data_IF_470518753379
#
_entry.id   IF_470518753379
#
_cell.length_a   1.000
_cell.length_b   1.000
_cell.length_c   1.000
_cell.angle_alpha   90.00
_cell.angle_beta   90.00
_cell.angle_gamma   90.00
#
_symmetry.space_group_name_H-M   'P 1'
#
loop_
_entity.id
_entity.type
_entity.pdbx_description
1 polymer ?
#
# COMPACT_ATOMS: atom_id res chain seq x y z
N UNK A 1 -8.52 10.41 -5.54
CA UNK A 1 -8.40 11.10 -4.37
C UNK A 1 -7.49 12.35 -4.93
N UNK A 2 -8.43 13.47 -4.63
CA UNK A 2 -8.02 15.04 -5.12
C UNK A 2 -6.57 15.29 -4.07
N UNK A 3 -6.66 14.64 -2.78
CA UNK A 3 -5.92 14.79 -1.67
C UNK A 3 -4.21 14.01 -2.34
N UNK A 4 -4.51 12.35 -3.03
CA UNK A 4 -3.56 11.87 -3.60
C UNK A 4 -3.06 12.76 -4.59
N UNK A 5 -3.53 12.91 -5.63
CA UNK A 5 -3.01 13.87 -6.82
C UNK A 5 -2.18 15.19 -6.25
N UNK A 6 -2.93 15.91 -5.19
CA UNK A 6 -2.39 16.83 -5.21
C UNK A 6 -0.36 17.08 -4.44
N UNK A 7 -0.02 15.89 -3.48
CA UNK A 7 0.67 15.75 -3.02
C UNK A 7 1.54 14.66 -3.08
N UNK A 8 1.17 14.12 -4.26
CA UNK A 8 2.38 12.82 -4.88
C UNK A 8 3.75 13.17 -5.54
N UNK A 9 4.79 12.75 -5.13
CA UNK A 9 6.23 13.03 -4.98
C UNK A 9 6.69 13.77 -4.30
N UNK A 10 5.55 14.94 -3.48
CA UNK A 10 6.26 15.82 -3.05
C UNK A 10 6.73 15.48 -1.50
N UNK A 11 7.66 16.02 -1.03
CA UNK A 11 8.31 16.21 0.55
C UNK A 11 8.29 17.47 1.23
N UNK A 12 7.27 17.18 2.49
CA UNK A 12 7.14 18.40 3.05
C UNK A 12 7.37 18.32 4.57
N UNK A 13 7.42 18.83 5.49
CA UNK A 13 7.38 19.42 6.81
C UNK A 13 7.17 20.68 7.47
N UNK A 14 7.30 20.14 9.02
CA UNK A 14 6.52 21.74 9.55
C UNK A 14 8.33 23.00 9.84
N UNK A 15 7.90 23.91 9.75
CA UNK A 15 9.00 24.67 9.47
C UNK A 15 9.77 24.88 10.90
N UNK A 16 8.88 24.76 12.31
CA UNK A 16 9.00 24.68 13.42
C UNK A 16 10.22 23.62 13.88
N UNK A 17 10.01 22.42 12.86
CA UNK A 17 10.75 21.29 13.34
C UNK A 17 12.02 21.54 11.98
N UNK A 18 12.06 22.08 10.99
CA UNK A 18 13.03 22.71 10.26
C UNK A 18 14.03 23.81 10.91
N UNK A 19 14.39 24.09 11.89
CA UNK A 19 15.05 25.38 12.26
C UNK A 19 15.33 25.96 11.61
N UNK A 20 14.65 27.11 11.67
CA UNK A 20 14.66 28.41 11.20
C UNK A 20 15.32 28.99 9.85
N UNK A 21 15.82 27.96 8.96
CA UNK A 21 17.09 28.40 7.86
C UNK A 21 16.61 27.96 6.62
N UNK A 22 15.98 28.65 5.93
CA UNK A 22 16.00 28.70 4.44
C UNK A 22 15.11 27.85 3.58
N UNK A 23 14.51 28.23 2.64
CA UNK A 23 13.62 27.61 1.39
C UNK A 23 14.80 26.58 1.00
N UNK A 24 14.84 25.19 1.63
CA UNK A 24 15.48 24.18 1.09
C UNK A 24 14.22 23.09 1.12
N UNK A 25 14.59 22.38 0.07
CA UNK A 25 13.57 21.47 -0.17
C UNK A 25 14.00 20.35 0.51
N UNK A 26 15.40 19.87 1.30
CA UNK A 26 15.48 19.22 2.22
C UNK A 26 15.03 19.28 3.55
N UNK A 27 14.11 18.85 3.78
CA UNK A 27 13.63 18.87 5.39
C UNK A 27 14.70 17.73 6.04
N UNK A 28 15.42 18.67 7.18
CA UNK A 28 16.14 17.55 7.80
C UNK A 28 15.59 17.06 8.98
N UNK A 29 14.31 16.14 8.53
CA UNK A 29 14.09 15.54 9.58
C UNK A 29 15.03 14.23 10.21
N UNK A 30 15.72 14.65 11.22
CA UNK A 30 16.31 13.17 11.85
C UNK A 30 15.42 11.90 12.53
N UNK A 31 14.46 11.82 12.27
CA UNK A 31 13.35 10.63 12.26
C UNK A 31 12.68 11.35 10.88
N UNK A 32 13.05 9.99 10.07
CA UNK A 32 12.07 10.08 9.11
C UNK A 32 10.54 10.96 8.96
N UNK A 33 10.64 11.27 8.19
CA UNK A 33 9.18 11.51 6.92
C UNK A 33 7.79 11.36 7.71
N UNK A 34 7.91 11.77 9.39
CA UNK A 34 6.30 11.30 10.14
C UNK A 34 5.52 11.86 9.70
N UNK A 35 5.46 13.05 9.05
CA UNK A 35 4.63 13.80 9.00
C UNK A 35 3.75 13.44 7.35
N UNK A 36 4.53 13.22 6.22
CA UNK A 36 4.13 12.43 5.06
C UNK A 36 3.51 11.18 5.17
N UNK A 37 4.38 10.67 6.41
CA UNK A 37 3.30 9.34 6.50
C UNK A 37 2.77 9.24 6.92
N UNK A 38 2.34 10.08 8.58
CA UNK A 38 0.70 10.40 8.80
C UNK A 38 0.16 10.31 7.69
N UNK A 39 0.09 11.46 6.82
CA UNK A 39 -0.59 11.54 6.19
C UNK A 39 -0.62 10.79 4.96
N UNK A 40 0.14 10.23 4.47
CA UNK A 40 -0.30 9.38 3.79
C UNK A 40 -1.45 7.58 4.23
N UNK A 41 -0.80 7.58 5.86
CA UNK A 41 -1.86 6.91 6.21
C UNK A 41 -2.92 7.48 6.84
N UNK A 42 -3.34 8.27 7.03
CA UNK A 42 -4.63 9.07 6.75
C UNK A 42 -5.48 8.86 5.60
N UNK A 43 -4.43 9.14 5.07
CA UNK A 43 -5.27 9.01 3.36
C UNK A 43 -5.71 7.89 3.02
N UNK A 44 -5.07 6.91 2.87
CA UNK A 44 -4.99 5.31 2.74
C UNK A 44 -6.30 4.84 3.41
N UNK A 45 -6.35 5.33 4.84
CA UNK A 45 -7.34 5.30 6.08
C UNK A 45 -8.79 5.67 5.09
N UNK A 46 -8.63 6.70 5.30
CA UNK A 46 -10.04 7.76 4.22
C UNK A 46 -10.60 6.54 3.13
N UNK A 47 -9.43 6.49 2.23
CA UNK A 47 -9.70 6.05 0.77
C UNK A 47 -10.48 4.69 1.35
N UNK A 48 -9.51 4.03 2.13
CA UNK A 48 -10.06 2.10 2.22
C UNK A 48 -11.55 1.90 2.92
N UNK A 49 -11.93 2.96 3.28
CA UNK A 49 -13.10 3.55 4.11
C UNK A 49 -14.37 3.20 2.84
N UNK A 50 -14.20 3.97 1.83
CA UNK A 50 -15.03 3.74 0.82
C UNK A 50 -15.05 3.18 -0.44
N UNK A 51 -13.92 2.33 -0.76
CA UNK A 51 -14.14 1.25 -1.93
C UNK A 51 -15.18 0.34 -1.06
N UNK A 52 -15.69 -0.41 -2.72
CA UNK A 52 -17.25 -0.78 -2.76
C UNK A 52 -16.70 -2.06 -3.59
N UNK A 53 -17.95 -3.35 -3.81
CA UNK A 53 -17.84 -3.97 -4.58
C UNK A 53 -16.15 -4.91 -5.14
N UNK A 54 -15.73 -4.76 -5.96
CA UNK A 54 -14.61 -5.13 -6.30
C UNK A 54 -13.04 -4.55 -5.92
N UNK A 55 -12.31 -5.14 -5.50
CA UNK A 55 -10.65 -4.09 -5.30
C UNK A 55 -9.77 -4.80 -5.59
N UNK A 56 -8.98 -4.42 -6.56
CA UNK A 56 -7.37 -4.70 -7.14
C UNK A 56 -6.66 -4.11 -5.80
N UNK A 57 -5.44 -5.58 -6.01
CA UNK A 57 -4.40 -4.94 -5.34
C UNK A 57 -3.31 -5.29 -6.42
N UNK A 58 -2.66 -4.29 -6.67
CA UNK A 58 -1.21 -4.34 -7.41
C UNK A 58 -0.11 -4.56 -6.37
N UNK A 59 1.05 -5.71 -6.26
CA UNK A 59 1.64 -6.07 -5.89
C UNK A 59 3.05 -6.41 -6.79
N UNK A 60 4.14 -5.89 -6.58
CA UNK A 60 5.45 -6.55 -7.00
C UNK A 60 6.11 -7.66 -6.66
N UNK A 61 5.95 -8.37 -7.94
CA UNK A 61 6.15 -9.30 -7.81
C UNK A 61 8.08 -10.39 -7.62
N UNK A 62 8.78 -9.12 -8.10
CA UNK A 62 10.42 -9.17 -8.41
C UNK A 62 11.02 -9.46 -7.29
N UNK A 63 10.34 -8.59 -5.98
CA UNK A 63 10.67 -8.47 -4.38
C UNK A 63 10.87 -9.79 -3.70
N UNK A 64 11.46 -9.61 -2.55
CA UNK A 64 11.34 -10.97 -2.22
C UNK A 64 9.94 -11.35 -1.21
N UNK A 65 8.98 -10.33 -0.78
CA UNK A 65 7.96 -10.46 0.44
C UNK A 65 7.44 -9.16 -0.60
N UNK A 66 6.68 -9.68 -1.26
CA UNK A 66 5.48 -8.70 -2.14
C UNK A 66 4.37 -7.84 -1.03
N UNK A 67 3.86 -8.66 -0.14
CA UNK A 67 3.24 -8.75 0.61
C UNK A 67 3.64 -8.61 1.90
N UNK A 68 4.01 -7.18 2.40
CA UNK A 68 4.54 -7.06 3.78
C UNK A 68 3.71 -7.25 5.12
N UNK A 69 3.54 -7.35 5.82
CA UNK A 69 2.08 -7.19 7.31
C UNK A 69 2.41 -6.07 7.98
N UNK A 70 3.82 -5.04 8.45
CA UNK A 70 3.71 -3.87 8.61
C UNK A 70 3.94 -2.52 7.22
N UNK A 71 3.31 -3.06 6.36
CA UNK A 71 2.95 -2.32 4.94
C UNK A 71 1.76 -1.15 5.19
N UNK A 72 1.39 0.05 4.76
CA UNK A 72 0.40 0.63 5.01
C UNK A 72 -0.96 -0.16 4.40
N UNK A 73 -0.97 -1.11 3.16
CA UNK A 73 -1.72 -2.22 2.92
C UNK A 73 -2.14 -2.71 3.95
N UNK A 74 -1.42 -3.62 4.80
CA UNK A 74 -1.47 -3.96 5.86
C UNK A 74 -2.40 -3.51 7.17
N UNK A 75 -1.50 -2.61 7.25
CA UNK A 75 -1.92 -2.24 8.59
C UNK A 75 -2.94 -0.97 8.76
N UNK A 76 -2.73 -0.77 7.54
CA UNK A 76 -4.44 0.83 7.64
C UNK A 76 -5.29 0.37 6.87
N UNK A 77 -4.46 -0.40 5.32
CA UNK A 77 -5.93 -0.62 4.32
C UNK A 77 -6.84 -1.62 4.20
N UNK A 78 -6.50 -2.51 4.28
CA UNK A 78 -6.82 -4.11 4.49
C UNK A 78 -7.87 -4.13 6.01
N UNK A 79 -7.57 -3.54 7.62
CA UNK A 79 -8.61 -3.48 8.35
C UNK A 79 -9.38 -2.95 8.12
N UNK A 80 -10.02 -1.79 6.78
CA UNK A 80 -11.12 -0.83 6.36
C UNK A 80 -12.11 -1.51 5.53
N UNK A 81 -11.29 -2.82 5.24
CA UNK A 81 -12.35 -3.55 3.85
C UNK A 81 -12.80 -4.63 4.62
N UNK A 82 -14.46 -4.47 4.63
CA UNK A 82 -15.41 -5.82 5.40
C UNK A 82 -16.88 -6.05 4.39
N UNK A 83 -17.13 -6.85 4.58
CA UNK A 83 -18.31 -7.40 4.58
C UNK A 83 -19.71 -6.28 5.13
N UNK A 84 -20.72 -6.52 4.65
CA UNK A 84 -21.03 -6.86 2.96
C UNK A 84 -20.15 -5.67 1.51
N UNK A 85 -19.61 -4.69 2.10
CA UNK A 85 -19.39 -3.32 0.98
C UNK A 85 -18.09 -3.66 -0.07
N UNK A 86 -17.24 -4.47 0.58
CA UNK A 86 -16.55 -5.25 -0.61
C UNK A 86 -17.02 -6.36 -0.07
N UNK A 87 -16.63 -7.22 -1.35
CA UNK A 87 -17.66 -9.01 -1.93
C UNK A 87 -15.89 -9.37 -2.48
N UNK A 88 -14.93 -9.13 -3.11
CA UNK A 88 -14.34 -9.69 -3.69
C UNK A 88 -12.76 -8.73 -3.70
N UNK A 89 -11.70 -9.57 -3.30
CA UNK A 89 -10.48 -8.31 -3.34
C UNK A 89 -9.56 -9.42 -4.90
N UNK A 90 -9.10 -8.89 -5.85
CA UNK A 90 -8.36 -9.33 -6.68
C UNK A 90 -6.62 -9.08 -6.63
N UNK A 91 -5.76 -9.53 -6.16
CA UNK A 91 -4.10 -9.37 -6.16
C UNK A 91 -3.99 -9.75 -7.36
N UNK A 92 -2.91 -8.91 -7.96
CA UNK A 92 -2.33 -8.60 -9.02
C UNK A 92 -0.74 -8.47 -8.64
N UNK A 93 0.07 -9.90 -9.26
CA UNK A 93 0.94 -9.90 -8.92
C UNK A 93 1.88 -9.35 -10.54
N UNK A 94 2.43 -8.66 -10.46
CA UNK A 94 3.30 -7.74 -11.47
C UNK A 94 4.85 -7.95 -11.37
N UNK A 95 5.68 -9.06 -12.41
CA UNK A 95 7.01 -9.35 -12.43
C UNK A 95 7.62 -7.92 -13.64
N UNK A 96 8.86 -7.83 -13.28
CA UNK A 96 9.62 -6.80 -14.38
C UNK A 96 9.61 -7.54 -15.18
N UNK A 97 10.19 -7.35 -16.38
CA UNK A 97 10.16 -7.93 -17.67
C UNK A 97 11.42 -8.99 -17.80
N UNK A 98 12.41 -8.26 -17.11
CA UNK A 98 14.46 -8.88 -16.80
C UNK A 98 14.19 -9.53 -15.39
N UNK A 99 14.37 -10.73 -15.99
CA UNK A 99 14.28 -12.33 -15.43
C UNK A 99 15.08 -11.84 -14.18
N UNK A 100 14.46 -11.67 -13.06
CA UNK A 100 15.46 -12.07 -11.61
C UNK A 100 15.46 -13.02 -11.22
N UNK A 101 16.32 -13.33 -10.18
CA UNK A 101 16.05 -14.63 -9.43
C UNK A 101 14.75 -14.90 -8.55
N UNK A 102 14.09 -15.76 -8.86
CA UNK A 102 12.90 -16.66 -8.10
C UNK A 102 11.68 -15.38 -7.86
N UNK A 103 10.80 -14.92 -8.87
CA UNK A 103 9.95 -14.27 -9.08
C UNK A 103 8.72 -15.17 -8.09
N UNK A 104 8.08 -14.04 -7.16
CA UNK A 104 6.79 -14.42 -6.08
C UNK A 104 5.55 -14.46 -7.01
N UNK A 105 5.43 -15.74 -6.79
CA UNK A 105 4.05 -16.37 -7.24
C UNK A 105 2.76 -15.69 -6.56
N UNK A 106 1.70 -16.44 -6.91
CA UNK A 106 0.21 -16.38 -6.21
C UNK A 106 0.08 -17.24 -4.89
N UNK A 107 1.11 -18.59 -5.12
CA UNK A 107 1.59 -19.35 -3.79
C UNK A 107 2.58 -19.13 -3.15
N UNK A 108 2.76 -18.54 -3.48
CA UNK A 108 4.12 -17.71 -2.14
C UNK A 108 4.05 -17.30 -0.60
N UNK A 109 4.62 -17.62 -0.17
CA UNK A 109 4.54 -17.28 1.56
C UNK A 109 3.47 -15.72 1.61
N UNK A 110 4.20 -15.22 1.62
CA UNK A 110 3.60 -13.38 1.44
C UNK A 110 1.99 -13.78 1.30
N UNK A 111 2.05 -14.09 0.04
CA UNK A 111 0.67 -14.17 -0.83
C UNK A 111 -0.43 -15.14 -0.24
N UNK A 112 0.28 -16.35 0.60
CA UNK A 112 -0.83 -17.08 1.17
C UNK A 112 -1.38 -16.13 2.20
N UNK A 113 -0.06 -15.45 3.10
CA UNK A 113 -0.29 -14.58 4.36
C UNK A 113 -1.79 -13.77 3.52
N UNK A 114 -1.43 -12.80 2.64
CA UNK A 114 -2.59 -11.81 2.32
C UNK A 114 -3.98 -12.35 2.01
N UNK A 115 -3.78 -14.07 1.06
CA UNK A 115 -5.47 -14.69 1.05
C UNK A 115 -6.08 -14.92 2.54
N UNK A 116 -5.09 -15.36 3.69
CA UNK A 116 -5.57 -15.35 5.32
C UNK A 116 -6.40 -14.25 5.40
N UNK A 117 -5.65 -12.93 5.33
CA UNK A 117 -5.72 -12.02 5.57
C UNK A 117 -7.59 -11.10 5.00
N UNK A 118 -7.53 -11.37 4.10
CA UNK A 118 -8.48 -11.11 3.25
C UNK A 118 -9.86 -11.92 3.57
N UNK A 119 -9.52 -13.64 3.82
CA UNK A 119 -10.29 -14.45 3.55
C UNK A 119 -10.80 -14.54 4.98
N UNK A 120 -10.14 -14.15 6.31
CA UNK A 120 -10.50 -13.59 7.37
C UNK A 120 -11.85 -12.95 7.83
N UNK A 121 -11.65 -12.33 6.96
CA UNK A 121 -12.99 -10.94 6.72
C UNK A 121 -14.27 -11.12 5.86
N UNK A 122 -14.15 -12.92 5.59
CA UNK A 122 -15.41 -13.51 4.78
C UNK A 122 -14.99 -12.78 3.67
N UNK A 123 -14.22 -12.02 2.97
CA UNK A 123 -14.09 -11.61 1.68
C UNK A 123 -13.63 -12.75 0.88
N UNK A 124 -14.06 -12.56 -0.21
CA UNK A 124 -13.49 -13.47 -2.07
C UNK A 124 -12.17 -13.23 -2.21
N UNK A 125 -11.15 -14.00 -2.04
CA UNK A 125 -10.01 -13.65 -2.73
C UNK A 125 -9.72 -14.59 -4.20
N UNK A 126 -8.81 -13.25 -5.19
CA UNK A 126 -8.15 -13.90 -6.23
C UNK A 126 -7.56 -13.63 -6.48
N UNK A 127 -6.34 -14.21 -6.76
CA UNK A 127 -4.84 -14.23 -7.52
C UNK A 127 -4.34 -14.31 -9.02
N UNK A 128 -4.00 -13.09 -8.97
CA UNK A 128 -3.54 -13.35 -10.87
C UNK A 128 -2.32 -12.71 -11.21
N UNK A 129 -1.35 -13.18 -11.85
CA UNK A 129 -0.40 -13.23 -12.33
C UNK A 129 0.22 -12.47 -14.16
N UNK A 130 0.76 -11.58 -13.73
CA UNK A 130 1.16 -10.86 -14.91
C UNK A 130 -0.72 -10.69 -16.05
N UNK A 131 -1.80 -10.10 -15.06
CA UNK A 131 -2.69 -9.65 -15.94
C UNK A 131 -2.35 -8.71 -17.18
N UNK A 132 -2.84 -9.56 -18.11
CA UNK A 132 -2.65 -8.90 -19.45
C UNK A 132 -3.53 -7.67 -20.12
#
# INVERSE_FOLDING_TARGET
MLTGYIFDGLNWCDKNITGGKGYTTTCGCTGKAQMVYAFWKSASNAYSKRVQDDVGIILNGSISIPFDKNSTLATVELPNLKQPQVRQVTAYIVHDLEEGQYPRKCDSESMLELKMEITKRNISYRCEEDPM
#
